data_IF_931381088932
#
_entry.id   IF_931381088932
#
_cell.length_a   1.000
_cell.length_b   1.000
_cell.length_c   1.000
_cell.angle_alpha   90.00
_cell.angle_beta   90.00
_cell.angle_gamma   90.00
#
_symmetry.space_group_name_H-M   'P 1'
#
loop_
_entity.id
_entity.type
_entity.pdbx_description
1 polymer ?
#
# COMPACT_ATOMS: atom_id res chain seq x y z
N UNK A 1 -58.24 13.51 49.86
CA UNK A 1 -57.80 12.52 48.64
C UNK A 1 -57.11 11.16 48.97
N UNK A 2 -57.50 9.90 49.56
CA UNK A 2 -56.35 8.71 49.41
C UNK A 2 -56.35 8.50 47.79
N UNK A 3 -55.63 7.16 47.70
CA UNK A 3 -55.60 6.38 46.48
C UNK A 3 -56.59 5.90 46.16
N UNK A 4 -57.59 5.23 47.16
CA UNK A 4 -58.78 4.85 46.85
C UNK A 4 -59.57 5.54 46.53
N UNK A 5 -59.93 6.68 46.87
CA UNK A 5 -60.68 7.78 46.26
C UNK A 5 -60.08 7.96 44.62
N UNK A 6 -58.77 8.37 44.56
CA UNK A 6 -58.67 8.54 43.02
C UNK A 6 -58.84 7.07 42.36
N UNK A 7 -58.77 5.44 42.59
CA UNK A 7 -59.27 4.62 41.81
C UNK A 7 -60.55 5.06 41.95
N UNK A 8 -61.29 5.21 42.64
CA UNK A 8 -62.68 5.18 42.40
C UNK A 8 -63.37 6.56 41.09
N UNK A 9 -62.36 7.83 41.49
CA UNK A 9 -62.54 8.85 40.41
C UNK A 9 -62.34 7.95 39.26
N UNK A 10 -61.13 7.59 39.07
CA UNK A 10 -60.45 6.93 37.35
C UNK A 10 -61.63 6.56 36.62
N UNK A 11 -62.37 5.51 37.96
CA UNK A 11 -63.37 3.96 37.55
C UNK A 11 -64.55 5.01 36.68
N UNK A 12 -65.03 5.46 37.60
CA UNK A 12 -66.30 6.58 37.72
C UNK A 12 -66.07 7.34 36.06
N UNK A 13 -64.76 8.21 36.10
CA UNK A 13 -64.79 8.78 34.79
C UNK A 13 -64.58 8.21 33.87
N UNK A 14 -63.94 6.93 33.54
CA UNK A 14 -63.70 6.29 32.64
C UNK A 14 -65.42 5.51 32.13
N UNK A 15 -66.09 5.43 33.27
CA UNK A 15 -67.49 4.88 33.07
C UNK A 15 -68.61 6.13 32.03
N UNK A 16 -68.57 7.57 33.17
CA UNK A 16 -69.11 7.94 32.35
C UNK A 16 -68.56 8.55 30.85
N UNK A 17 -67.39 8.78 30.35
CA UNK A 17 -66.95 9.00 28.86
C UNK A 17 -67.29 7.58 28.04
N UNK A 18 -68.05 6.55 28.61
CA UNK A 18 -67.59 5.28 28.07
C UNK A 18 -66.47 4.68 27.49
N UNK A 19 -65.95 5.40 28.27
CA UNK A 19 -64.33 4.67 27.71
C UNK A 19 -64.37 2.90 27.79
N UNK A 20 -63.40 2.27 27.28
CA UNK A 20 -63.07 0.65 27.33
C UNK A 20 -62.27 1.04 28.80
N UNK A 21 -62.59 0.10 30.20
CA UNK A 21 -61.70 -0.15 31.18
C UNK A 21 -60.51 -1.01 30.15
N UNK A 22 -60.21 -0.77 29.70
CA UNK A 22 -58.11 -0.69 29.44
C UNK A 22 -57.45 -0.50 30.48
N UNK A 23 -56.44 -1.44 30.16
CA UNK A 23 -55.08 -0.90 31.28
C UNK A 23 -54.72 0.16 30.94
N UNK A 24 -54.22 0.58 29.73
CA UNK A 24 -53.84 1.92 28.95
C UNK A 24 -54.64 3.01 29.67
N UNK A 25 -55.91 2.96 29.08
CA UNK A 25 -57.01 4.22 29.39
C UNK A 25 -57.09 4.15 31.13
N UNK A 26 -57.10 2.98 32.02
CA UNK A 26 -56.84 3.42 32.88
C UNK A 26 -55.51 4.32 33.68
N UNK A 27 -54.42 3.51 33.40
CA UNK A 27 -53.26 4.24 33.87
C UNK A 27 -53.14 5.88 33.66
N UNK A 28 -53.84 6.22 31.74
CA UNK A 28 -53.89 7.60 31.50
C UNK A 28 -55.01 8.30 32.52
N UNK A 29 -56.25 8.02 32.59
CA UNK A 29 -56.79 8.78 33.34
C UNK A 29 -56.48 9.08 34.73
N UNK A 30 -55.89 8.01 35.67
CA UNK A 30 -55.23 7.65 37.11
C UNK A 30 -54.39 8.34 36.87
N UNK A 31 -53.57 8.55 36.16
CA UNK A 31 -52.52 9.26 35.97
C UNK A 31 -52.48 10.89 36.25
N UNK A 32 -53.45 11.55 35.22
CA UNK A 32 -54.18 12.42 35.31
C UNK A 32 -54.71 12.92 36.43
N UNK A 33 -55.84 11.97 37.04
CA UNK A 33 -56.50 12.19 38.46
C UNK A 33 -55.44 12.67 39.43
N UNK A 34 -54.41 11.36 39.74
CA UNK A 34 -52.92 11.68 40.82
C UNK A 34 -52.64 13.16 40.48
N UNK A 35 -52.64 13.46 39.72
CA UNK A 35 -51.45 14.96 39.40
C UNK A 35 -52.32 15.92 39.51
N UNK A 36 -54.15 15.81 39.64
CA UNK A 36 -54.46 16.91 39.96
C UNK A 36 -54.74 17.21 41.41
N UNK A 37 -54.52 16.04 41.95
CA UNK A 37 -54.73 15.86 43.56
C UNK A 37 -53.07 16.21 44.15
N UNK A 38 -52.44 16.31 43.27
CA UNK A 38 -50.77 16.23 43.81
C UNK A 38 -50.02 15.32 44.39
N UNK A 39 -50.70 14.07 43.52
CA UNK A 39 -50.25 12.80 43.76
C UNK A 39 -49.37 12.55 42.56
N UNK A 40 -48.41 12.62 42.39
CA UNK A 40 -46.65 12.15 41.87
C UNK A 40 -46.62 10.58 42.06
N UNK A 41 -46.83 9.93 41.14
CA UNK A 41 -46.56 7.95 41.31
C UNK A 41 -45.54 8.08 40.10
N UNK A 42 -44.46 7.19 40.75
CA UNK A 42 -42.80 7.13 39.86
C UNK A 42 -43.55 6.43 38.67
N UNK A 43 -44.18 5.25 38.12
CA UNK A 43 -45.07 4.77 37.09
C UNK A 43 -45.59 5.85 35.83
N UNK A 44 -46.33 6.99 36.56
CA UNK A 44 -46.55 7.87 35.92
C UNK A 44 -45.60 9.16 35.22
N UNK A 45 -44.58 8.87 35.47
CA UNK A 45 -43.26 9.27 34.72
C UNK A 45 -42.60 8.85 34.09
N UNK A 46 -42.01 7.26 33.98
CA UNK A 46 -41.81 6.49 33.09
C UNK A 46 -41.51 6.82 32.30
N UNK A 47 -42.17 7.71 31.25
CA UNK A 47 -41.36 8.27 29.98
C UNK A 47 -40.33 8.99 29.80
N UNK A 48 -41.01 9.80 30.85
CA UNK A 48 -39.73 10.90 30.75
C UNK A 48 -38.38 10.71 31.94
N UNK A 49 -38.86 9.62 32.78
CA UNK A 49 -37.36 9.31 33.43
C UNK A 49 -36.51 8.45 31.86
N UNK A 50 -37.17 7.38 31.19
CA UNK A 50 -36.44 7.23 30.13
C UNK A 50 -36.21 8.20 29.13
N UNK A 51 -36.61 8.82 28.64
CA UNK A 51 -36.20 10.02 27.98
C UNK A 51 -34.85 10.73 28.18
N UNK A 52 -35.01 11.24 29.40
CA UNK A 52 -33.81 11.47 30.62
C UNK A 52 -32.37 10.77 30.43
N UNK A 53 -32.53 9.57 30.44
CA UNK A 53 -31.33 9.02 29.83
C UNK A 53 -30.77 9.06 28.35
N UNK A 54 -31.43 9.37 27.36
CA UNK A 54 -30.87 9.38 26.25
C UNK A 54 -29.68 10.83 25.63
N UNK A 55 -28.98 10.89 25.01
CA UNK A 55 -27.89 11.78 24.54
C UNK A 55 -29.01 13.10 24.09
N UNK A 56 -28.56 14.31 24.68
CA UNK A 56 -28.38 15.70 24.16
C UNK A 56 -29.63 15.78 23.22
N UNK A 57 -28.92 14.99 22.23
CA UNK A 57 -29.09 15.47 21.05
C UNK A 57 -30.65 14.49 20.24
N UNK A 58 -30.46 13.31 20.71
CA UNK A 58 -31.91 12.62 20.82
C UNK A 58 -33.24 12.77 21.48
N UNK A 59 -32.43 13.86 22.56
CA UNK A 59 -33.66 14.17 23.67
C UNK A 59 -34.50 15.60 22.80
N UNK A 60 -33.64 16.43 22.28
CA UNK A 60 -33.72 17.87 21.47
C UNK A 60 -34.78 16.97 20.19
N UNK A 61 -33.94 16.23 19.73
CA UNK A 61 -34.74 15.00 18.00
C UNK A 61 -36.54 14.97 18.89
N UNK A 62 -36.41 14.05 19.85
CA UNK A 62 -37.53 13.61 20.38
C UNK A 62 -38.82 14.72 20.37
N UNK A 63 -38.48 15.86 21.23
CA UNK A 63 -39.06 17.08 21.45
C UNK A 63 -40.19 17.89 20.07
N UNK A 64 -39.27 16.82 19.01
CA UNK A 64 -39.75 17.50 17.78
C UNK A 64 -40.99 16.65 17.07
N UNK A 65 -41.21 15.41 17.98
CA UNK A 65 -42.11 14.15 17.90
C UNK A 65 -43.39 14.60 18.91
N UNK A 66 -44.21 14.03 18.73
CA UNK A 66 -45.42 13.96 19.48
C UNK A 66 -45.47 12.56 20.58
N UNK A 67 -44.44 12.14 21.28
CA UNK A 67 -44.19 11.38 21.66
C UNK A 67 -44.91 11.26 23.48
N UNK A 68 -46.07 10.42 23.11
CA UNK A 68 -46.75 11.34 24.21
C UNK A 68 -46.96 9.61 25.12
N UNK A 69 -46.96 7.78 24.56
CA UNK A 69 -46.79 7.06 25.12
C UNK A 69 -45.10 6.47 25.04
N UNK A 70 -45.48 5.41 25.87
CA UNK A 70 -44.16 4.39 26.12
C UNK A 70 -44.21 3.85 25.04
N UNK A 71 -44.93 3.24 24.12
CA UNK A 71 -45.35 2.59 22.93
C UNK A 71 -44.61 3.52 22.35
N UNK A 72 -44.93 4.68 21.90
CA UNK A 72 -44.58 5.41 20.92
C UNK A 72 -42.99 6.24 21.01
N UNK A 73 -42.43 6.17 22.22
CA UNK A 73 -40.94 6.43 22.60
C UNK A 73 -40.28 4.84 21.88
N UNK A 74 -40.68 4.10 22.92
CA UNK A 74 -40.32 2.44 21.85
C UNK A 74 -40.02 2.78 20.01
N UNK A 75 -41.73 3.12 19.53
CA UNK A 75 -41.44 3.11 18.07
C UNK A 75 -40.33 4.24 17.40
N UNK A 76 -40.50 5.23 18.23
CA UNK A 76 -39.46 6.64 18.04
C UNK A 76 -37.92 5.91 18.17
N UNK A 77 -37.37 5.08 19.21
CA UNK A 77 -36.35 4.05 19.43
C UNK A 77 -35.85 2.76 18.19
N UNK A 78 -36.73 2.50 17.78
CA UNK A 78 -37.06 1.50 16.72
C UNK A 78 -36.36 2.66 15.38
N UNK A 79 -37.45 3.45 15.41
CA UNK A 79 -37.07 4.17 13.78
C UNK A 79 -35.55 4.92 14.10
N UNK A 80 -34.86 5.54 14.98
CA UNK A 80 -34.15 6.33 15.30
C UNK A 80 -32.88 5.26 15.17
N UNK A 81 -32.71 3.76 15.88
CA UNK A 81 -32.05 2.65 15.94
C UNK A 81 -31.70 2.30 13.95
N UNK A 82 -33.23 2.32 13.52
CA UNK A 82 -33.03 1.60 11.87
C UNK A 82 -32.03 2.89 11.09
N UNK A 83 -32.46 4.06 11.69
CA UNK A 83 -31.80 5.27 10.60
C UNK A 83 -30.31 4.90 10.80
N UNK A 84 -29.82 4.84 12.39
CA UNK A 84 -28.54 4.54 12.20
C UNK A 84 -27.78 3.94 11.73
N UNK A 85 -28.28 2.47 11.94
CA UNK A 85 -28.02 1.05 11.03
C UNK A 85 -28.32 0.76 9.58
N UNK A 86 -29.51 1.33 9.25
CA UNK A 86 -29.96 1.18 7.73
C UNK A 86 -30.33 2.12 7.10
N UNK A 87 -30.55 3.81 7.81
CA UNK A 87 -30.40 4.79 6.97
C UNK A 87 -29.31 5.19 5.62
N UNK A 88 -29.77 6.16 5.15
CA UNK A 88 -28.28 7.00 4.77
C UNK A 88 -27.08 7.04 5.32
N UNK A 89 -27.06 7.07 6.33
CA UNK A 89 -26.23 7.77 7.18
C UNK A 89 -24.86 6.40 7.99
N UNK A 90 -25.90 5.54 8.44
CA UNK A 90 -25.85 3.93 8.43
C UNK A 90 -25.11 3.33 7.33
N UNK A 91 -25.93 3.78 6.16
CA UNK A 91 -24.89 3.22 4.82
C UNK A 91 -23.52 3.76 4.59
N UNK A 92 -23.87 5.14 4.30
CA UNK A 92 -22.59 5.43 3.88
C UNK A 92 -21.34 5.41 4.89
N UNK A 93 -21.30 5.20 6.46
CA UNK A 93 -20.34 5.05 7.50
C UNK A 93 -20.13 3.14 6.91
N UNK A 94 -20.99 2.64 6.37
CA UNK A 94 -20.60 1.14 5.93
C UNK A 94 -19.21 1.17 4.92
N UNK A 95 -20.09 1.99 3.91
CA UNK A 95 -19.01 2.19 2.65
C UNK A 95 -17.78 2.65 2.84
N UNK A 96 -18.31 4.08 3.90
CA UNK A 96 -16.77 4.74 3.71
C UNK A 96 -15.95 3.37 4.47
N UNK A 97 -15.72 2.95 5.28
CA UNK A 97 -15.15 1.83 6.13
C UNK A 97 -14.70 0.97 5.20
N UNK A 98 -15.83 0.50 4.35
CA UNK A 98 -14.77 -0.45 3.44
C UNK A 98 -14.41 0.27 2.46
N UNK A 99 -14.67 1.25 1.66
CA UNK A 99 -13.41 2.51 1.08
C UNK A 99 -12.02 1.91 1.25
N UNK A 100 -12.18 2.99 3.07
CA UNK A 100 -10.86 3.10 3.82
C UNK A 100 -10.28 1.37 4.33
N UNK A 101 -10.70 0.45 3.82
CA UNK A 101 -10.50 -0.70 4.12
C UNK A 101 -9.35 -1.20 2.59
N UNK A 102 -10.38 -0.79 2.04
CA UNK A 102 -9.85 -1.50 0.27
C UNK A 102 -8.41 -0.25 -0.25
N UNK A 103 -8.51 0.80 0.58
CA UNK A 103 -7.36 1.83 0.51
C UNK A 103 -6.14 1.30 1.24
N UNK A 104 -6.49 1.38 2.11
CA UNK A 104 -5.13 0.57 3.27
C UNK A 104 -4.63 -0.93 3.04
N UNK A 105 -5.73 -1.78 2.06
CA UNK A 105 -5.02 -2.96 1.62
C UNK A 105 -3.87 -2.97 0.31
N UNK A 106 -4.48 -1.71 -0.45
CA UNK A 106 -3.47 -1.54 -1.77
C UNK A 106 -2.50 -0.65 -1.53
N UNK A 107 -2.59 0.19 -0.28
CA UNK A 107 -1.25 0.75 0.60
C UNK A 107 -0.14 -0.12 1.17
N UNK A 108 -0.68 -1.51 1.76
CA UNK A 108 -0.07 -2.81 2.09
C UNK A 108 0.78 -3.51 1.08
N UNK A 109 0.02 -3.74 -0.40
CA UNK A 109 0.77 -4.47 -0.76
C UNK A 109 1.86 -3.11 -1.76
N UNK A 110 1.90 -2.28 -1.88
CA UNK A 110 3.08 -1.09 -2.20
C UNK A 110 4.15 -1.77 -1.77
N UNK A 111 5.54 -1.06 -2.50
CA UNK A 111 6.93 -1.76 -1.53
C UNK A 111 7.57 -0.61 -0.62
N UNK A 112 6.34 0.01 -0.08
CA UNK A 112 7.41 1.20 1.15
C UNK A 112 6.54 0.07 2.61
N UNK A 113 7.96 0.22 3.21
CA UNK A 113 7.92 -0.75 4.21
C UNK A 113 7.33 -0.12 5.55
N UNK A 114 7.70 1.31 6.06
CA UNK A 114 6.99 1.83 6.66
C UNK A 114 5.25 2.00 6.48
N UNK A 115 4.97 2.32 4.87
CA UNK A 115 3.18 2.76 4.67
C UNK A 115 2.81 1.02 4.66
N UNK A 116 3.77 0.16 4.23
CA UNK A 116 3.11 -1.26 4.66
C UNK A 116 2.76 -2.04 5.82
N UNK A 117 3.81 -1.38 7.03
CA UNK A 117 3.56 -2.04 8.63
C UNK A 117 2.38 -1.38 9.03
N UNK A 118 2.21 0.04 8.70
CA UNK A 118 1.65 1.20 9.51
C UNK A 118 0.02 0.60 8.67
N UNK A 119 0.01 0.52 7.56
CA UNK A 119 -1.54 -0.15 6.39
C UNK A 119 -1.93 -1.69 7.58
N UNK A 120 -1.21 -2.24 7.47
CA UNK A 120 -1.31 -3.59 8.10
C UNK A 120 -2.19 -3.63 9.84
N UNK A 121 -1.22 -2.97 10.29
CA UNK A 121 -1.48 -2.55 11.80
C UNK A 121 -3.25 -2.10 11.56
N UNK A 122 -3.32 -0.69 10.35
CA UNK A 122 -4.71 -0.05 10.94
C UNK A 122 -5.58 -0.75 10.46
N UNK A 123 -5.43 -1.68 9.19
CA UNK A 123 -6.76 -2.64 8.71
C UNK A 123 -6.98 -3.77 10.24
N UNK A 124 -6.25 -4.12 10.58
CA UNK A 124 -6.05 -5.23 11.91
C UNK A 124 -7.05 -4.31 13.14
N UNK A 125 -6.80 -3.35 13.17
CA UNK A 125 -7.78 -2.02 14.36
C UNK A 125 -9.09 -1.99 14.34
N UNK A 126 -9.21 -1.34 12.83
CA UNK A 126 -10.39 -1.34 12.19
C UNK A 126 -11.25 -2.01 11.93
N UNK A 127 -10.85 -3.63 11.52
CA UNK A 127 -11.84 -4.95 11.59
C UNK A 127 -11.95 -5.45 12.83
N UNK A 128 -11.17 -5.07 13.80
CA UNK A 128 -11.75 -5.34 15.43
C UNK A 128 -12.99 -4.55 16.37
N UNK A 129 -13.08 -3.72 15.10
CA UNK A 129 -14.21 -2.81 15.75
C UNK A 129 -13.12 -1.97 17.00
N UNK A 130 -11.85 -1.19 16.91
CA UNK A 130 -11.12 -0.71 18.07
C UNK A 130 -12.09 0.80 18.38
N UNK A 131 -11.25 1.15 19.74
CA UNK A 131 -12.15 2.41 20.47
C UNK A 131 -11.41 3.19 20.01
N UNK A 132 -12.03 5.05 20.36
CA UNK A 132 -11.90 5.67 19.64
C UNK A 132 -10.24 6.11 19.98
N UNK A 133 -9.54 6.03 21.21
CA UNK A 133 -8.30 6.42 21.42
C UNK A 133 -7.41 5.55 20.28
N UNK A 134 -7.73 4.41 20.22
CA UNK A 134 -6.90 3.36 19.00
C UNK A 134 -6.92 3.97 17.79
N UNK A 135 -8.33 4.60 17.82
CA UNK A 135 -8.08 5.28 16.45
C UNK A 135 -7.49 6.28 16.36
N UNK A 136 -7.35 7.61 17.24
CA UNK A 136 -6.83 8.69 17.14
C UNK A 136 -5.27 8.48 16.73
N UNK A 137 -4.76 7.30 17.73
CA UNK A 137 -3.62 7.03 17.73
C UNK A 137 -3.09 6.58 16.08
N UNK A 138 -3.86 6.11 15.61
CA UNK A 138 -3.79 5.44 14.23
C UNK A 138 -3.74 6.79 13.27
N UNK A 139 -4.39 7.95 13.70
CA UNK A 139 -4.59 8.68 12.89
C UNK A 139 -3.36 9.78 13.18
N UNK A 140 -2.60 9.59 14.42
CA UNK A 140 -1.55 10.54 14.54
C UNK A 140 0.12 9.55 14.01
N UNK A 141 -0.24 8.34 13.80
CA UNK A 141 0.93 7.73 13.08
C UNK A 141 1.01 8.05 11.64
N UNK A 142 -0.20 8.26 11.19
CA UNK A 142 -0.35 8.58 9.65
C UNK A 142 0.08 9.63 9.44
N UNK A 143 -0.26 10.76 10.25
CA UNK A 143 0.08 12.01 9.80
C UNK A 143 1.31 12.73 10.45
N UNK A 144 2.27 11.80 11.16
CA UNK A 144 3.61 11.15 10.82
C UNK A 144 4.37 11.13 9.56
N UNK A 145 3.74 10.09 8.80
CA UNK A 145 4.13 9.59 8.16
C UNK A 145 4.11 10.14 7.14
N UNK A 146 2.88 10.81 7.15
CA UNK A 146 2.99 11.99 5.73
C UNK A 146 3.64 13.52 5.96
N UNK A 147 4.15 13.49 6.89
CA UNK A 147 5.21 14.46 7.59
C UNK A 147 6.89 14.24 6.94
N UNK A 148 6.97 13.33 7.42
CA UNK A 148 8.42 12.37 7.16
C UNK A 148 8.80 11.88 5.71
N UNK A 149 7.44 12.17 4.70
CA UNK A 149 7.31 11.75 3.23
C UNK A 149 8.56 12.40 2.56
N UNK A 150 9.46 11.51 2.17
CA UNK A 150 10.70 12.09 1.54
C UNK A 150 9.97 12.36 -0.13
N UNK A 151 10.07 13.90 -0.36
CA UNK A 151 9.91 14.00 -2.05
C UNK A 151 10.71 13.90 -2.77
N UNK A 152 12.11 13.33 -2.49
CA UNK A 152 13.60 13.74 -3.46
C UNK A 152 13.01 12.76 -4.61
N UNK A 153 12.45 11.31 -3.81
CA UNK A 153 12.61 10.05 -4.77
C UNK A 153 12.26 10.38 -6.28
N UNK A 154 11.36 11.01 -6.66
CA UNK A 154 10.80 11.28 -7.93
C UNK A 154 11.89 11.99 -8.41
N UNK A 155 12.02 13.64 -8.56
CA UNK A 155 13.46 13.59 -9.19
C UNK A 155 14.70 13.08 -8.90
N UNK A 156 14.71 12.19 -8.21
CA UNK A 156 15.70 11.37 -8.43
C UNK A 156 15.62 10.85 -9.86
N UNK A 157 14.51 10.02 -9.65
CA UNK A 157 14.29 8.62 -10.71
C UNK A 157 14.18 9.70 -12.10
N UNK A 158 13.27 10.70 -12.08
CA UNK A 158 13.54 11.53 -13.82
C UNK A 158 14.83 11.51 -14.04
N UNK A 159 15.48 12.41 -13.22
CA UNK A 159 17.17 11.93 -13.33
C UNK A 159 17.74 11.16 -14.16
N UNK A 160 17.66 9.93 -13.01
CA UNK A 160 18.22 8.44 -14.07
C UNK A 160 17.41 8.33 -15.01
N UNK A 161 16.37 8.09 -15.05
CA UNK A 161 15.58 8.12 -16.39
C UNK A 161 15.52 9.37 -17.66
N UNK A 162 16.30 9.99 -17.36
CA UNK A 162 16.46 11.42 -18.34
C UNK A 162 15.23 12.30 -18.91
N UNK A 163 13.86 11.80 -18.26
CA UNK A 163 12.72 11.91 -18.45
C UNK A 163 12.23 12.81 -17.30
N UNK A 164 11.63 13.70 -17.88
CA UNK A 164 10.17 14.06 -16.61
C UNK A 164 8.87 13.23 -16.81
N UNK A 165 8.49 12.67 -16.72
CA UNK A 165 7.04 11.06 -16.42
C UNK A 165 7.26 11.70 -15.14
N UNK A 166 5.81 12.03 -14.62
CA UNK A 166 5.90 11.47 -13.07
C UNK A 166 4.66 9.94 -13.12
N UNK A 167 4.62 9.24 -13.93
CA UNK A 167 4.60 7.80 -14.35
C UNK A 167 6.04 6.88 -13.83
N UNK A 168 5.91 6.59 -12.51
CA UNK A 168 6.83 5.24 -12.19
C UNK A 168 6.52 4.56 -13.41
N UNK A 169 5.69 3.72 -14.13
CA UNK A 169 6.20 2.90 -15.09
C UNK A 169 6.95 3.24 -16.15
N UNK A 170 6.82 4.21 -16.70
CA UNK A 170 7.36 4.84 -17.81
C UNK A 170 8.63 5.12 -17.44
N UNK A 171 8.92 5.58 -16.27
CA UNK A 171 10.27 5.81 -15.68
C UNK A 171 11.09 4.57 -15.63
N UNK A 172 10.68 3.68 -14.92
CA UNK A 172 11.22 2.41 -15.18
C UNK A 172 11.58 1.77 -16.69
N UNK A 173 10.39 1.54 -17.40
CA UNK A 173 10.59 1.35 -18.78
C UNK A 173 12.28 1.64 -19.55
N UNK A 174 12.09 3.59 -19.62
CA UNK A 174 13.55 4.04 -19.87
C UNK A 174 14.29 3.87 -19.22
N UNK A 175 14.77 3.48 -18.00
CA UNK A 175 15.58 3.43 -17.16
C UNK A 175 16.06 2.02 -17.64
N UNK A 176 15.20 0.62 -17.97
CA UNK A 176 15.25 -0.84 -18.55
C UNK A 176 15.73 -0.46 -20.28
N UNK A 177 15.01 0.65 -20.86
CA UNK A 177 15.97 0.55 -22.45
C UNK A 177 17.47 1.26 -22.37
N UNK A 178 17.72 2.07 -21.21
CA UNK A 178 19.36 2.54 -21.16
C UNK A 178 19.68 1.60 -20.97
N UNK A 179 19.67 0.71 -19.73
CA UNK A 179 20.69 -0.08 -19.50
C UNK A 179 20.48 -1.23 -20.21
N UNK A 180 19.46 -2.05 -21.31
CA UNK A 180 19.75 -2.74 -22.16
C UNK A 180 20.16 -2.03 -23.80
N UNK A 181 20.67 -0.87 -23.48
CA UNK A 181 20.66 0.08 -24.94
C UNK A 181 22.08 -0.77 -25.59
N UNK A 182 21.66 -1.18 -26.87
CA UNK A 182 22.70 -1.67 -27.52
C UNK A 182 24.20 -1.32 -27.98
N UNK A 183 24.53 0.33 -27.55
CA UNK A 183 25.61 1.04 -27.58
C UNK A 183 26.82 0.23 -26.64
N UNK A 184 26.39 -0.22 -25.17
CA UNK A 184 27.13 -0.49 -24.70
C UNK A 184 27.42 -2.49 -25.01
N UNK A 185 26.74 -3.01 -25.13
CA UNK A 185 27.06 -4.25 -26.32
C UNK A 185 28.14 -4.08 -27.51
N UNK A 186 27.58 -2.95 -28.19
CA UNK A 186 28.59 -2.66 -29.20
C UNK A 186 29.98 -2.49 -29.03
N UNK A 187 29.90 -1.81 -27.63
CA UNK A 187 31.29 -1.11 -27.58
C UNK A 187 31.76 -2.01 -27.10
N UNK A 188 31.34 -3.16 -26.24
CA UNK A 188 32.19 -4.20 -25.46
C UNK A 188 32.26 -5.00 -26.78
N UNK A 189 31.73 -5.08 -28.24
CA UNK A 189 32.32 -6.08 -28.73
C UNK A 189 33.63 -5.64 -29.49
N UNK A 190 33.26 -4.19 -30.07
CA UNK A 190 34.46 -3.59 -30.82
C UNK A 190 35.60 -3.67 -29.42
N UNK A 191 35.48 -3.46 -28.52
CA UNK A 191 36.70 -4.24 -27.48
C UNK A 191 37.14 -5.11 -27.81
N UNK A 192 36.38 -6.25 -28.02
CA UNK A 192 36.47 -7.56 -28.02
C UNK A 192 37.38 -7.50 -29.21
N UNK A 193 37.09 -7.22 -30.52
CA UNK A 193 37.72 -7.39 -31.87
C UNK A 193 39.06 -6.84 -31.64
N UNK A 194 39.27 -5.85 -30.79
CA UNK A 194 40.51 -5.01 -30.52
C UNK A 194 41.40 -6.17 -30.01
N UNK A 195 41.40 -6.74 -28.74
CA UNK A 195 42.04 -7.41 -28.23
C UNK A 195 42.49 -8.58 -29.22
N UNK A 196 41.34 -9.32 -29.74
CA UNK A 196 41.69 -10.34 -30.63
C UNK A 196 42.90 -10.18 -31.30
N UNK A 197 42.10 -8.52 -31.87
CA UNK A 197 43.89 -8.15 -33.19
C UNK A 197 45.07 -7.98 -32.34
N UNK A 198 45.18 -7.84 -31.48
CA UNK A 198 45.94 -7.67 -30.33
C UNK A 198 47.01 -8.78 -30.33
N UNK A 199 46.62 -9.98 -30.03
CA UNK A 199 46.96 -11.44 -29.79
C UNK A 199 47.08 -12.16 -31.15
N UNK A 200 47.06 -11.74 -32.07
CA UNK A 200 47.39 -11.94 -34.02
C UNK A 200 48.61 -11.84 -34.02
N UNK A 201 49.76 -13.03 -33.97
CA UNK A 201 51.28 -13.21 -33.94
C UNK A 201 51.39 -11.72 -35.58
N UNK A 202 52.82 -10.93 -35.07
CA UNK A 202 52.42 -10.22 -36.65
C UNK A 202 53.33 -10.58 -37.62
N UNK A 203 54.32 -11.53 -37.52
CA UNK A 203 55.45 -12.42 -38.15
C UNK A 203 55.53 -13.87 -38.44
N UNK A 204 54.49 -14.52 -37.73
CA UNK A 204 54.94 -15.67 -37.50
C UNK A 204 53.29 -16.00 -38.42
N UNK A 205 53.26 -17.46 -39.45
CA UNK A 205 52.32 -17.48 -40.48
C UNK A 205 51.01 -18.19 -39.49
N UNK A 206 51.25 -18.67 -38.59
CA UNK A 206 50.24 -19.83 -37.81
C UNK A 206 50.36 -19.32 -36.24
N UNK A 207 49.12 -19.39 -36.19
CA UNK A 207 48.10 -19.14 -35.29
C UNK A 207 48.16 -19.79 -34.20
N UNK A 208 48.43 -20.27 -33.13
CA UNK A 208 49.04 -20.57 -31.95
C UNK A 208 47.30 -21.29 -31.55
N UNK A 209 46.70 -22.72 -31.42
CA UNK A 209 45.48 -23.07 -30.95
C UNK A 209 45.18 -22.65 -29.72
N UNK A 210 45.73 -22.23 -28.63
CA UNK A 210 44.96 -21.67 -27.60
C UNK A 210 44.88 -20.09 -27.66
N UNK A 211 45.22 -19.44 -28.60
CA UNK A 211 45.38 -18.25 -29.35
C UNK A 211 43.57 -18.17 -29.73
N UNK A 212 43.90 -19.12 -31.20
CA UNK A 212 42.73 -19.22 -31.77
C UNK A 212 41.65 -19.19 -30.95
N UNK A 213 41.25 -20.43 -29.76
CA UNK A 213 40.17 -20.61 -28.69
C UNK A 213 39.92 -19.54 -28.06
N UNK A 214 40.92 -18.94 -27.56
CA UNK A 214 39.96 -17.24 -26.55
C UNK A 214 39.99 -16.30 -27.76
N UNK A 215 40.21 -16.10 -29.07
CA UNK A 215 40.13 -15.25 -29.97
C UNK A 215 38.19 -15.00 -30.35
N UNK A 216 38.32 -16.66 -31.01
CA UNK A 216 36.91 -17.20 -31.06
C UNK A 216 36.01 -17.35 -29.84
N UNK A 217 36.57 -17.28 -28.87
CA UNK A 217 35.46 -17.09 -27.48
C UNK A 217 35.29 -15.70 -26.87
N UNK A 218 35.99 -15.11 -27.52
CA UNK A 218 36.12 -13.24 -27.17
C UNK A 218 34.64 -12.84 -28.04
N UNK A 219 34.94 -13.19 -29.37
CA UNK A 219 34.33 -12.90 -30.31
C UNK A 219 32.36 -13.32 -30.90
N UNK A 220 32.41 -14.02 -30.01
CA UNK A 220 31.49 -14.75 -29.43
C UNK A 220 30.63 -14.18 -28.05
N UNK A 221 31.55 -14.14 -27.41
CA UNK A 221 30.55 -14.01 -25.76
C UNK A 221 31.63 -12.79 -25.53
N UNK A 222 31.50 -11.35 -25.79
CA UNK A 222 32.59 -10.03 -25.67
C UNK A 222 32.38 -9.77 -23.99
N UNK A 223 31.48 -10.41 -23.33
CA UNK A 223 31.14 -9.83 -21.75
C UNK A 223 32.14 -10.65 -21.02
N UNK A 224 33.01 -11.51 -21.50
CA UNK A 224 33.99 -12.12 -20.53
C UNK A 224 34.95 -11.75 -20.67
N UNK A 225 35.09 -10.58 -21.33
CA UNK A 225 36.67 -9.91 -21.04
C UNK A 225 36.35 -8.98 -19.59
N UNK A 226 35.29 -8.85 -18.73
CA UNK A 226 35.38 -8.65 -17.45
C UNK A 226 35.60 -9.97 -16.45
N UNK A 227 35.69 -10.84 -16.87
CA UNK A 227 36.46 -12.52 -16.12
C UNK A 227 37.87 -12.13 -15.58
N UNK A 228 37.64 -12.24 -14.45
CA UNK A 228 38.98 -12.12 -13.86
C UNK A 228 40.11 -13.47 -14.23
N UNK A 229 39.93 -14.46 -14.57
CA UNK A 229 40.33 -15.56 -15.44
C UNK A 229 40.67 -15.43 -16.64
N UNK A 230 39.92 -15.01 -17.52
CA UNK A 230 40.05 -14.35 -19.13
C UNK A 230 40.92 -13.23 -19.09
N UNK A 231 41.01 -12.15 -18.14
CA UNK A 231 42.26 -11.35 -17.96
C UNK A 231 43.18 -11.92 -17.58
N UNK A 232 43.68 -12.95 -16.94
CA UNK A 232 44.92 -13.67 -17.03
C UNK A 232 45.21 -14.11 -17.68
N UNK A 233 43.88 -15.18 -18.43
CA UNK A 233 45.14 -16.10 -19.53
C UNK A 233 45.40 -14.81 -20.92
N UNK A 234 44.21 -13.67 -21.03
CA UNK A 234 44.65 -12.95 -22.05
C UNK A 234 46.30 -12.27 -21.28
N UNK A 235 46.61 -12.20 -20.67
CA UNK A 235 48.06 -11.66 -20.11
C UNK A 235 49.11 -12.72 -20.39
N UNK A 236 48.66 -14.14 -20.32
CA UNK A 236 49.62 -15.05 -20.58
C UNK A 236 49.79 -15.64 -22.17
N UNK A 237 48.77 -15.00 -22.84
CA UNK A 237 48.66 -15.35 -24.16
C UNK A 237 49.49 -14.11 -25.27
N UNK A 238 49.36 -13.36 -24.63
CA UNK A 238 50.42 -11.58 -25.29
C UNK A 238 51.47 -12.23 -25.02
N UNK A 239 52.15 -12.25 -23.74
CA UNK A 239 53.59 -13.03 -23.72
C UNK A 239 53.96 -14.41 -24.69
N UNK A 240 53.18 -15.06 -24.95
CA UNK A 240 53.37 -16.51 -25.58
C UNK A 240 53.54 -15.90 -27.25
N UNK A 241 52.30 -14.99 -27.70
CA UNK A 241 52.23 -14.26 -28.76
C UNK A 241 53.76 -13.60 -28.79
N UNK A 242 54.36 -13.14 -28.23
CA UNK A 242 55.44 -12.13 -28.49
C UNK A 242 56.90 -12.93 -28.23
N UNK A 243 56.88 -14.31 -27.44
CA UNK A 243 57.36 -15.34 -28.00
C UNK A 243 57.33 -15.33 -29.81
N UNK A 244 56.45 -16.21 -29.77
CA UNK A 244 55.89 -16.91 -30.99
C UNK A 244 56.91 -15.68 -32.27
N UNK A 245 56.46 -14.85 -31.95
CA UNK A 245 57.11 -13.22 -33.35
C UNK A 245 58.22 -13.13 -32.86
N UNK A 246 59.21 -13.36 -31.49
CA UNK A 246 60.51 -13.57 -31.64
C UNK A 246 61.26 -14.77 -31.84
N UNK A 247 60.81 -15.75 -32.19
CA UNK A 247 61.22 -17.11 -32.41
C UNK A 247 61.31 -17.06 -34.04
N UNK A 248 60.31 -16.50 -34.55
CA UNK A 248 60.14 -16.67 -35.78
C UNK A 248 61.57 -15.35 -36.50
N UNK A 249 61.49 -14.34 -35.78
CA UNK A 249 62.44 -13.14 -36.43
C UNK A 249 63.82 -13.65 -36.24
N UNK A 250 64.26 -14.53 -35.11
CA UNK A 250 65.64 -15.38 -35.24
C UNK A 250 65.33 -16.65 -36.47
N UNK A 251 64.80 -17.46 -36.55
CA UNK A 251 64.63 -17.94 -37.62
C UNK A 251 64.85 -17.79 -38.83
N UNK A 252 64.18 -16.58 -39.28
CA UNK A 252 64.49 -15.86 -40.35
C UNK A 252 65.92 -15.08 -40.58
N UNK A 253 66.34 -14.65 -39.79
CA UNK A 253 68.01 -14.09 -39.80
C UNK A 253 68.49 -15.13 -39.45
N UNK A 254 68.57 -16.58 -39.20
CA UNK A 254 69.27 -17.83 -39.24
C UNK A 254 69.30 -18.09 -40.92
N UNK A 255 68.40 -18.23 -41.52
CA UNK A 255 67.89 -18.63 -42.63
C UNK A 255 68.46 -17.64 -43.77
N UNK A 256 68.60 -16.13 -43.60
CA UNK A 256 69.25 -15.20 -44.57
C UNK A 256 70.73 -15.61 -44.16
N UNK A 257 71.57 -15.47 -43.22
CA UNK A 257 72.87 -16.13 -42.84
C UNK A 257 73.19 -17.25 -43.46
N UNK A 258 72.32 -18.14 -43.54
CA UNK A 258 72.65 -19.46 -44.62
C UNK A 258 72.74 -18.85 -45.90
N UNK A 259 71.62 -18.03 -46.57
CA UNK A 259 71.65 -17.74 -48.04
C UNK A 259 72.58 -16.94 -48.33
N UNK A 260 73.40 -16.17 -47.27
CA UNK A 260 74.30 -14.84 -47.09
C UNK A 260 75.68 -16.18 -47.45
N UNK A 261 75.80 -17.08 -46.70
CA UNK A 261 76.88 -18.09 -46.82
C UNK A 261 77.05 -18.71 -47.67
N UNK A 262 76.06 -19.45 -48.55
CA UNK A 262 76.26 -19.96 -50.00
C UNK A 262 76.03 -18.83 -50.94
N UNK A 263 75.85 -17.38 -51.16
CA UNK A 263 76.33 -16.66 -51.99
C UNK A 263 77.47 -15.84 -52.53
N UNK A 264 78.20 -16.31 -50.92
CA UNK A 264 79.38 -15.79 -50.59
C UNK A 264 81.30 -16.77 -50.82
N UNK A 265 80.09 -18.08 -51.37
CA UNK A 265 81.36 -19.11 -51.42
C UNK A 265 80.90 -19.40 -53.15
#
# INVERSE_FOLDING_TARGET
MTINDIVKETIQTLNAQKTPLTPRNYQETFCRIASKYGFSIEECHTREKYIRRLNETLQADIGKYSVNTLDELLIYLVSSLNRLTLGNSGKQKLVTMTLVKNLLEHIAAFPDKKSRELASASLERITRLSDLNSLEIITQKWEALLAERDLNYLPRMQQLAQSRSSDISQLLDQIEAMLCSSESQQQLAEMAETVVASLTPSLAQTLDDEIATISYTLQNSPELLYQSEIQQDLKKLIEKRIRIDKEEVKERILSLDEILSEVSS
#
